data_IF_667094362013
#
_entry.id   IF_667094362013
#
_cell.length_a   1.000
_cell.length_b   1.000
_cell.length_c   1.000
_cell.angle_alpha   90.00
_cell.angle_beta   90.00
_cell.angle_gamma   90.00
#
_symmetry.space_group_name_H-M   'P 1'
#
loop_
_entity.id
_entity.type
_entity.pdbx_description
1 polymer ?
#
# COMPACT_ATOMS: atom_id res chain seq x y z
N UNK A 1 -30.73 -13.97 -13.66
CA UNK A 1 -29.48 -15.14 -13.49
C UNK A 1 -28.17 -14.31 -13.97
N UNK A 2 -28.22 -13.10 -13.95
CA UNK A 2 -26.85 -12.53 -14.93
C UNK A 2 -25.57 -11.90 -13.44
N UNK A 3 -25.51 -12.57 -12.09
CA UNK A 3 -25.30 -11.94 -11.43
C UNK A 3 -23.30 -12.51 -10.91
N UNK A 4 -23.47 -13.68 -11.35
CA UNK A 4 -22.00 -14.54 -10.96
C UNK A 4 -20.81 -13.43 -12.51
N UNK A 5 -21.34 -13.50 -13.63
CA UNK A 5 -20.38 -12.70 -14.28
C UNK A 5 -19.76 -11.28 -14.13
N UNK A 6 -20.90 -10.48 -13.46
CA UNK A 6 -20.58 -9.52 -12.90
C UNK A 6 -19.86 -9.29 -11.35
N UNK A 7 -19.65 -10.05 -10.38
CA UNK A 7 -19.54 -10.63 -9.17
C UNK A 7 -17.63 -10.99 -9.68
N UNK A 8 -17.53 -11.79 -10.46
CA UNK A 8 -16.25 -11.95 -10.95
C UNK A 8 -15.34 -10.73 -11.86
N UNK A 9 -16.17 -10.39 -12.54
CA UNK A 9 -15.44 -9.05 -13.17
C UNK A 9 -14.78 -8.26 -11.97
N UNK A 10 -15.75 -7.71 -11.32
CA UNK A 10 -15.84 -6.83 -10.03
C UNK A 10 -14.39 -7.22 -9.42
N UNK A 11 -14.12 -8.60 -8.91
CA UNK A 11 -13.14 -9.07 -8.04
C UNK A 11 -12.19 -9.14 -8.59
N UNK A 12 -12.03 -9.93 -10.55
CA UNK A 12 -10.94 -9.86 -11.22
C UNK A 12 -10.51 -8.14 -11.38
N UNK A 13 -11.24 -7.15 -11.61
CA UNK A 13 -10.79 -5.95 -12.01
C UNK A 13 -9.62 -5.42 -10.40
N UNK A 14 -10.33 -5.58 -9.31
CA UNK A 14 -10.15 -5.26 -7.86
C UNK A 14 -9.03 -5.84 -7.49
N UNK A 15 -8.54 -7.51 -7.91
CA UNK A 15 -7.49 -7.82 -7.63
C UNK A 15 -6.04 -7.77 -8.15
N UNK A 16 -6.31 -6.63 -9.98
CA UNK A 16 -5.80 -6.32 -10.77
C UNK A 16 -4.99 -4.89 -10.38
N UNK A 17 -5.93 -4.10 -9.60
CA UNK A 17 -5.82 -2.75 -9.09
C UNK A 17 -5.11 -2.42 -8.11
N UNK A 18 -5.50 -3.28 -7.22
CA UNK A 18 -4.26 -3.53 -6.00
C UNK A 18 -3.08 -4.34 -5.79
N UNK A 19 -2.70 -4.81 -7.35
CA UNK A 19 -1.81 -5.63 -7.62
C UNK A 19 -0.40 -4.81 -7.63
N UNK A 20 -0.52 -3.50 -8.21
CA UNK A 20 1.17 -2.53 -7.98
C UNK A 20 1.71 -2.50 -6.45
N UNK A 21 0.41 -2.33 -5.79
CA UNK A 21 1.12 -2.17 -3.92
C UNK A 21 1.14 -3.76 -3.42
N UNK A 22 0.43 -4.72 -3.52
CA UNK A 22 0.84 -6.04 -3.15
C UNK A 22 2.70 -6.39 -3.96
N UNK A 23 2.90 -6.16 -5.16
CA UNK A 23 3.59 -6.23 -5.81
C UNK A 23 5.39 -5.50 -5.16
N UNK A 24 5.08 -4.04 -4.83
CA UNK A 24 5.66 -3.35 -3.40
C UNK A 24 6.53 -4.12 -2.82
N UNK A 25 5.29 -4.54 -2.04
CA UNK A 25 4.89 -5.30 -0.49
C UNK A 25 6.05 -6.23 -0.70
N UNK A 26 5.52 -7.68 -1.91
CA UNK A 26 6.22 -8.77 -1.99
C UNK A 26 7.63 -8.48 -2.38
N UNK A 27 8.04 -7.76 -2.81
CA UNK A 27 9.84 -7.08 -3.31
C UNK A 27 10.46 -7.28 -1.95
N UNK A 28 9.96 -6.64 -1.09
CA UNK A 28 10.51 -6.09 0.12
C UNK A 28 10.40 -7.06 0.83
N UNK A 29 9.36 -7.91 1.12
CA UNK A 29 9.16 -9.08 1.79
C UNK A 29 8.35 -10.31 1.14
N UNK A 30 9.42 -11.19 0.30
CA UNK A 30 9.19 -12.47 -0.01
C UNK A 30 7.96 -13.31 0.52
N UNK A 31 8.20 -13.51 2.10
CA UNK A 31 7.76 -14.48 3.08
C UNK A 31 5.86 -14.25 2.81
N UNK A 32 5.22 -12.75 2.36
CA UNK A 32 3.96 -12.72 2.42
C UNK A 32 3.29 -13.42 1.22
N UNK A 33 4.09 -13.95 0.14
CA UNK A 33 2.72 -14.64 -0.61
C UNK A 33 2.77 -15.67 0.00
N UNK A 34 1.32 -16.14 0.65
CA UNK A 34 0.92 -17.77 0.95
C UNK A 34 1.40 -18.51 -0.05
N UNK A 35 1.49 -19.89 0.12
CA UNK A 35 1.92 -21.09 -0.60
C UNK A 35 0.80 -21.76 -0.68
N UNK A 36 0.10 -22.07 -2.15
CA UNK A 36 -1.31 -22.68 -2.30
C UNK A 36 -0.65 -23.15 -3.81
N UNK A 37 -1.68 -24.42 -4.10
CA UNK A 37 -1.31 -25.28 -5.46
C UNK A 37 -2.59 -24.13 -6.34
N UNK A 38 -1.72 -24.07 -7.83
CA UNK A 38 -2.38 -23.22 -8.67
C UNK A 38 -3.26 -23.50 -9.02
N UNK A 39 -3.93 -24.73 -8.98
CA UNK A 39 -5.27 -24.85 -9.89
C UNK A 39 -6.23 -24.61 -8.58
N UNK A 40 -6.14 -24.11 -7.51
CA UNK A 40 -7.68 -23.40 -6.70
C UNK A 40 -7.94 -22.09 -6.99
N UNK A 41 -6.99 -21.59 -7.96
CA UNK A 41 -6.15 -19.91 -7.94
C UNK A 41 -7.21 -19.69 -9.31
N UNK A 42 -6.99 -20.69 -10.38
CA UNK A 42 -7.30 -20.08 -11.65
C UNK A 42 -7.98 -19.02 -11.64
N UNK A 43 -7.99 -18.09 -12.14
CA UNK A 43 -9.07 -16.79 -12.41
C UNK A 43 -9.66 -16.68 -13.12
N UNK A 44 -9.80 -17.68 -14.30
CA UNK A 44 -10.71 -18.07 -15.05
C UNK A 44 -11.71 -18.84 -14.72
N UNK A 45 -11.87 -18.83 -13.55
CA UNK A 45 -13.71 -19.49 -12.75
C UNK A 45 -13.69 -18.20 -11.80
N UNK A 46 -15.25 -18.29 -11.85
CA UNK A 46 -16.07 -17.00 -11.33
C UNK A 46 -15.54 -17.06 -9.61
N UNK A 47 -14.95 -18.07 -8.81
CA UNK A 47 -15.06 -18.80 -7.40
C UNK A 47 -13.46 -18.36 -7.19
N UNK A 48 -12.45 -18.24 -8.44
CA UNK A 48 -10.83 -18.32 -8.28
C UNK A 48 -10.45 -16.99 -8.31
N UNK A 49 -11.45 -16.10 -8.70
CA UNK A 49 -11.46 -14.38 -8.43
C UNK A 49 -11.26 -14.02 -7.43
N UNK A 50 -12.82 -14.08 -6.76
CA UNK A 50 -13.20 -13.87 -5.14
C UNK A 50 -11.76 -14.74 -4.28
N UNK A 51 -11.80 -15.36 -4.39
CA UNK A 51 -10.52 -16.20 -3.04
C UNK A 51 -9.34 -15.72 -3.59
N UNK A 52 -8.83 -15.35 -4.68
CA UNK A 52 -7.56 -14.58 -4.95
C UNK A 52 -7.31 -13.58 -4.66
N UNK A 53 -8.77 -12.30 -4.59
CA UNK A 53 -8.74 -10.93 -4.01
C UNK A 53 -8.58 -11.15 -2.58
N UNK A 54 -9.62 -11.89 -1.78
CA UNK A 54 -9.21 -12.42 -0.99
C UNK A 54 -8.55 -12.66 -0.07
N UNK A 55 -7.28 -13.17 -0.48
CA UNK A 55 -5.97 -13.46 -0.26
C UNK A 55 -5.14 -12.45 -0.32
N UNK A 56 -5.26 -11.77 -1.47
CA UNK A 56 -4.56 -10.71 -1.81
C UNK A 56 -4.30 -9.50 -0.84
N UNK A 57 -5.80 -9.32 -0.14
CA UNK A 57 -5.76 -8.70 0.92
C UNK A 57 -5.06 -8.73 2.12
N UNK A 58 -5.21 -10.41 2.31
CA UNK A 58 -4.57 -10.51 3.12
C UNK A 58 -2.70 -10.54 3.54
N UNK A 59 -2.51 -11.14 1.99
CA UNK A 59 -0.83 -10.54 2.15
C UNK A 59 -0.47 -9.45 2.03
N UNK A 60 -1.44 -8.19 1.40
CA UNK A 60 -1.05 -7.14 2.03
C UNK A 60 -1.10 -6.87 3.05
N UNK A 61 -2.13 -7.36 3.96
CA UNK A 61 -2.08 -6.92 5.93
C UNK A 61 -0.93 -7.36 6.32
N UNK A 62 0.00 -8.27 5.71
CA UNK A 62 0.52 -9.29 6.35
C UNK A 62 1.86 -8.16 5.73
N UNK A 63 2.24 -8.04 4.63
CA UNK A 63 3.34 -6.71 4.24
C UNK A 63 3.36 -5.77 4.65
N UNK A 64 2.09 -4.87 5.67
CA UNK A 64 1.86 -3.64 6.33
C UNK A 64 2.48 -4.14 7.61
N UNK A 65 2.31 -5.58 8.10
CA UNK A 65 2.28 -5.70 9.54
C UNK A 65 4.10 -6.03 9.86
N UNK A 66 4.92 -6.86 8.84
CA UNK A 66 5.83 -7.24 8.68
C UNK A 66 6.64 -5.68 8.30
N UNK A 67 6.30 -4.90 7.57
CA UNK A 67 6.98 -3.05 7.47
C UNK A 67 6.99 -2.44 8.81
N UNK A 68 5.76 -2.97 10.30
CA UNK A 68 6.62 -2.00 10.86
C UNK A 68 7.51 -1.55 11.75
N UNK A 69 8.77 -2.34 11.92
CA UNK A 69 10.21 -2.10 11.90
C UNK A 69 10.36 -0.84 11.55
N UNK A 70 10.30 -0.56 10.11
CA UNK A 70 10.85 0.43 9.52
C UNK A 70 9.83 1.34 9.46
N UNK A 71 9.30 1.82 9.97
CA UNK A 71 7.53 2.74 10.22
C UNK A 71 8.32 3.89 11.26
N UNK A 72 8.63 4.81 10.76
CA UNK A 72 9.57 6.19 11.67
C UNK A 72 8.02 6.62 12.41
N UNK A 73 7.96 6.72 13.85
CA UNK A 73 6.99 7.05 14.90
C UNK A 73 6.21 8.09 14.18
N UNK A 74 6.59 9.59 14.15
CA UNK A 74 6.15 10.15 13.60
C UNK A 74 5.46 10.35 11.69
N UNK A 75 5.86 9.23 10.99
CA UNK A 75 5.07 9.43 9.87
C UNK A 75 4.20 9.47 9.38
N UNK A 76 3.11 8.91 10.66
CA UNK A 76 1.91 9.34 10.54
C UNK A 76 1.14 10.39 10.43
N UNK A 77 1.80 11.39 11.18
CA UNK A 77 1.42 12.98 11.69
C UNK A 77 2.11 13.64 10.63
N UNK A 78 3.17 13.80 9.87
CA UNK A 78 3.32 14.12 8.83
C UNK A 78 2.85 13.57 7.27
N UNK A 79 2.47 12.44 7.34
CA UNK A 79 1.67 12.21 6.12
C UNK A 79 0.04 12.76 5.72
N UNK A 80 -0.29 12.79 7.48
CA UNK A 80 -1.92 13.26 7.46
C UNK A 80 -1.92 14.61 7.16
N UNK A 81 -0.64 15.42 7.78
CA UNK A 81 -0.94 17.09 7.54
C UNK A 81 -0.11 17.16 6.39
N UNK A 82 0.64 16.18 5.52
CA UNK A 82 0.63 16.74 3.94
C UNK A 82 -0.50 16.58 3.28
N UNK A 83 -1.53 15.52 4.03
CA UNK A 83 -2.26 14.77 3.13
C UNK A 83 -3.64 16.11 2.95
N UNK A 84 -3.50 16.71 4.22
CA UNK A 84 -4.71 17.06 4.34
C UNK A 84 -4.24 18.70 3.87
N UNK A 85 -3.02 19.13 3.19
CA UNK A 85 -2.76 20.40 2.32
C UNK A 85 -2.70 20.21 0.86
N UNK A 86 -3.19 18.77 0.60
CA UNK A 86 -2.93 18.51 -1.00
C UNK A 86 -4.02 18.27 -1.45
N UNK A 87 -5.50 18.65 -0.70
CA UNK A 87 -7.23 18.50 -1.12
C UNK A 87 -7.76 18.09 -0.26
N UNK A 88 -8.90 18.99 0.26
CA UNK A 88 -10.02 17.99 1.04
C UNK A 88 -10.83 16.88 0.07
N UNK A 89 -10.27 15.92 -0.70
CA UNK A 89 -11.22 15.52 -1.22
C UNK A 89 -11.06 14.07 -0.22
N UNK A 90 -11.94 13.09 0.02
CA UNK A 90 -12.20 12.21 1.12
C UNK A 90 -11.40 11.13 1.19
N UNK A 91 -10.13 11.48 0.46
CA UNK A 91 -8.94 10.14 -0.18
C UNK A 91 -7.70 10.69 0.94
N UNK A 92 -7.79 11.45 1.72
CA UNK A 92 -6.91 11.98 2.38
C UNK A 92 -6.26 10.96 3.34
N UNK A 93 -7.12 10.12 3.54
CA UNK A 93 -6.52 8.85 4.84
C UNK A 93 -5.66 8.08 3.83
N UNK A 94 -6.13 7.50 2.40
CA UNK A 94 -5.45 6.51 1.86
C UNK A 94 -4.16 7.14 1.21
N UNK A 95 -3.77 8.43 1.07
CA UNK A 95 -2.77 9.15 0.66
C UNK A 95 -1.57 9.24 1.77
N UNK A 96 -2.37 9.35 2.82
CA UNK A 96 -1.33 9.55 4.40
C UNK A 96 -0.69 7.87 4.75
N UNK A 97 -1.67 6.54 4.47
CA UNK A 97 -1.54 5.45 4.53
C UNK A 97 -0.49 5.34 3.12
N UNK A 98 -0.44 5.50 2.34
CA UNK A 98 -0.19 5.45 0.62
C UNK A 98 1.75 5.76 1.26
N UNK A 99 1.47 7.07 2.03
CA UNK A 99 2.80 7.47 2.12
C UNK A 99 3.95 6.85 3.29
N UNK A 100 2.96 6.56 4.09
CA UNK A 100 3.66 5.10 5.53
C UNK A 100 3.96 4.64 4.42
N UNK A 101 3.59 3.42 3.81
CA UNK A 101 3.87 2.28 3.18
C UNK A 101 5.15 2.72 2.64
N UNK A 102 5.07 3.82 1.83
CA UNK A 102 6.19 4.04 0.49
C UNK A 102 7.64 4.47 1.96
N UNK A 103 7.16 4.96 2.77
CA UNK A 103 8.28 5.37 3.36
C UNK A 103 9.01 4.28 4.15
N UNK A 104 8.04 3.70 4.73
CA UNK A 104 8.84 2.32 5.38
C UNK A 104 9.29 1.19 4.87
N UNK A 105 9.07 1.18 2.95
CA UNK A 105 9.76 0.39 2.03
C UNK A 105 11.02 0.95 1.51
N UNK A 106 11.08 2.21 1.45
CA UNK A 106 12.74 3.10 1.28
C UNK A 106 13.14 2.69 2.54
N UNK A 107 12.94 2.59 3.97
CA UNK A 107 13.69 2.35 5.05
C UNK A 107 13.97 0.85 5.18
N UNK A 108 13.25 -0.11 4.84
CA UNK A 108 13.41 -1.69 4.59
C UNK A 108 14.54 -1.68 3.47
N UNK A 109 14.17 -1.37 2.26
CA UNK A 109 15.00 -0.95 1.68
C UNK A 109 16.85 -0.43 1.95
N UNK A 110 16.51 0.41 2.28
CA UNK A 110 17.96 0.69 3.03
C UNK A 110 18.59 0.07 4.52
N UNK A 111 17.22 -0.74 5.25
CA UNK A 111 18.04 -1.82 6.04
C UNK A 111 18.23 -0.71 7.61
N UNK A 112 17.54 0.71 7.68
CA UNK A 112 17.03 1.10 8.81
C UNK A 112 16.08 0.83 9.74
N UNK A 113 16.08 -0.22 10.23
CA UNK A 113 14.34 0.08 11.00
C UNK A 113 14.71 0.77 12.39
N UNK A 114 13.51 1.38 12.30
CA UNK A 114 13.06 2.86 13.74
C UNK A 114 13.08 1.67 15.04
N UNK A 115 13.33 0.60 15.63
CA UNK A 115 13.28 0.06 16.50
C UNK A 115 13.84 1.07 17.95
N UNK A 116 14.03 2.13 17.94
CA UNK A 116 14.40 2.59 19.38
C UNK A 116 13.96 3.55 19.92
N UNK A 117 12.40 3.53 20.21
CA UNK A 117 11.87 4.40 20.42
C UNK A 117 10.84 4.17 21.26
N UNK A 118 10.08 4.41 22.91
CA UNK A 118 8.79 4.02 23.44
C UNK A 118 7.55 3.78 21.97
N UNK A 119 6.75 2.86 21.69
CA UNK A 119 5.65 2.45 20.77
C UNK A 119 4.83 3.74 20.67
N UNK A 120 5.35 4.29 19.91
CA UNK A 120 3.80 5.06 18.88
C UNK A 120 2.79 4.42 18.29
N UNK A 121 1.47 4.64 18.81
CA UNK A 121 0.61 3.96 17.83
C UNK A 121 0.62 4.35 16.70
N UNK A 122 1.46 3.39 15.88
CA UNK A 122 1.48 3.44 14.42
C UNK A 122 -0.33 2.97 14.29
N UNK A 123 -1.72 3.70 14.40
CA UNK A 123 -2.88 3.29 14.13
C UNK A 123 -2.79 2.98 12.99
N UNK A 124 -2.60 1.81 12.62
CA UNK A 124 -2.75 1.17 11.15
C UNK A 124 -4.23 1.25 11.02
N UNK A 125 -4.55 1.29 9.68
CA UNK A 125 -6.00 0.95 9.55
C UNK A 125 -6.69 0.13 10.06
N UNK A 126 -7.29 0.30 11.00
CA UNK A 126 -8.31 -1.02 11.39
C UNK A 126 -9.18 -1.30 10.15
N UNK A 127 -8.92 -2.82 9.72
CA UNK A 127 -9.82 -4.03 8.71
C UNK A 127 -11.37 -3.63 8.57
N UNK A 128 -11.89 -3.06 7.70
CA UNK A 128 -13.09 -2.44 7.74
C UNK A 128 -13.93 -3.97 8.25
N UNK A 129 -14.96 -3.08 8.27
CA UNK A 129 -16.38 -4.83 8.58
C UNK A 129 -16.13 -5.24 7.46
N UNK A 130 -16.15 -4.71 6.03
CA UNK A 130 -16.53 -5.55 4.81
C UNK A 130 -15.55 -5.71 4.11
N UNK A 131 -15.01 -6.91 3.31
CA UNK A 131 -14.22 -7.27 2.37
C UNK A 131 -14.58 -5.88 1.43
N UNK A 132 -15.42 -5.52 1.35
CA UNK A 132 -16.07 -4.63 0.00
C UNK A 132 -15.04 -3.68 -0.17
N UNK A 133 -15.74 -3.16 1.33
CA UNK A 133 -14.89 -1.73 1.91
C UNK A 133 -13.68 -1.72 2.12
N UNK A 134 -12.89 -2.76 3.12
CA UNK A 134 -11.55 -2.99 2.41
C UNK A 134 -10.99 -3.07 1.37
N UNK A 135 -11.53 -3.91 0.12
CA UNK A 135 -11.23 -3.82 -1.36
C UNK A 135 -11.55 -2.54 -2.09
N UNK A 136 -12.14 -1.96 -1.50
CA UNK A 136 -12.24 -0.18 -1.77
C UNK A 136 -11.16 1.13 -1.36
N UNK A 137 -10.71 0.92 0.15
CA UNK A 137 -9.48 0.91 0.71
C UNK A 137 -8.37 0.93 0.18
N UNK A 138 -8.45 0.05 0.24
CA UNK A 138 -6.91 -0.90 -0.63
C UNK A 138 -6.46 -0.10 -2.31
N UNK A 139 -7.67 -0.26 -2.93
CA UNK A 139 -7.82 0.45 -3.91
C UNK A 139 -7.40 1.88 -3.88
N UNK A 140 -8.01 2.67 -3.23
CA UNK A 140 -7.59 4.18 -2.68
C UNK A 140 -6.36 4.22 -2.88
N UNK A 141 -5.46 3.70 -1.23
CA UNK A 141 -4.13 3.31 -1.06
C UNK A 141 -3.40 3.38 -2.21
N UNK A 142 -3.85 1.81 -3.51
CA UNK A 142 -2.77 1.62 -4.08
C UNK A 142 -2.40 2.80 -5.26
N UNK A 143 -4.22 3.44 -5.34
CA UNK A 143 -4.06 4.74 -6.09
C UNK A 143 -2.33 5.71 -5.72
N UNK A 144 -3.03 6.68 -4.62
CA UNK A 144 -2.12 7.23 -3.93
C UNK A 144 -0.30 6.77 -3.87
N UNK A 145 -0.48 5.35 -3.65
CA UNK A 145 0.93 4.89 -3.92
C UNK A 145 0.92 5.14 -5.45
N UNK A 146 0.99 4.70 -6.18
CA UNK A 146 1.35 4.54 -7.55
C UNK A 146 1.50 5.91 -8.24
N UNK A 147 0.44 7.19 -7.60
CA UNK A 147 0.81 8.06 -7.88
C UNK A 147 1.99 9.08 -7.91
N UNK A 148 2.27 8.50 -6.40
CA UNK A 148 3.33 9.14 -5.40
C UNK A 148 5.03 8.51 -6.19
N UNK A 149 4.88 7.24 -6.71
CA UNK A 149 5.84 6.72 -6.78
C UNK A 149 6.20 7.07 -8.55
N UNK A 150 5.09 7.53 -9.12
CA UNK A 150 5.23 7.78 -10.71
C UNK A 150 6.02 8.98 -10.65
N UNK A 151 5.68 10.20 -9.24
CA UNK A 151 6.04 11.24 -9.60
C UNK A 151 7.22 11.50 -8.91
N UNK A 152 7.83 10.74 -8.19
CA UNK A 152 9.08 10.41 -7.67
C UNK A 152 9.68 10.19 -8.71
N UNK A 153 9.48 9.26 -9.64
CA UNK A 153 10.58 8.53 -10.67
C UNK A 153 10.88 9.94 -11.95
N UNK A 154 9.52 10.68 -12.20
CA UNK A 154 9.82 11.89 -13.15
C UNK A 154 10.34 13.02 -12.79
N UNK A 155 10.42 13.15 -11.19
CA UNK A 155 11.33 14.01 -10.71
C UNK A 155 13.10 13.67 -10.65
N UNK A 156 13.30 12.44 -10.41
CA UNK A 156 14.35 11.79 -10.89
C UNK A 156 15.11 11.74 -12.11
N UNK A 157 14.35 11.64 -13.62
CA UNK A 157 14.17 11.44 -14.73
C UNK A 157 14.66 13.34 -15.43
N UNK A 158 14.58 14.45 -14.76
CA UNK A 158 14.52 15.84 -15.35
C UNK A 158 15.96 16.10 -15.61
N UNK A 159 16.38 16.13 -17.19
CA UNK A 159 18.17 16.18 -16.98
C UNK A 159 18.36 17.78 -16.75
N UNK A 160 18.74 18.10 -15.23
CA UNK A 160 19.89 19.52 -15.00
C UNK A 160 19.23 19.98 -13.81
N UNK A 161 17.85 19.42 -13.29
CA UNK A 161 17.49 20.40 -11.58
C UNK A 161 17.51 19.08 -10.85
N UNK A 162 18.39 19.55 -9.96
CA UNK A 162 18.70 18.84 -8.74
C UNK A 162 17.66 19.10 -7.79
N UNK A 163 15.81 18.57 -7.83
CA UNK A 163 15.31 18.79 -6.69
C UNK A 163 15.63 17.88 -5.81
N UNK A 164 16.28 18.12 -4.76
CA UNK A 164 16.44 17.63 -3.44
C UNK A 164 14.93 18.02 -3.23
N UNK A 165 13.59 17.89 -3.37
CA UNK A 165 12.62 18.72 -2.73
C UNK A 165 11.12 17.93 -2.97
N UNK A 166 10.82 16.68 -3.31
CA UNK A 166 9.32 16.41 -3.25
C UNK A 166 9.46 15.26 -2.60
N UNK A 167 10.50 14.11 -2.19
CA UNK A 167 10.40 13.37 -1.16
C UNK A 167 11.59 12.81 -0.56
N UNK A 168 12.17 13.92 0.44
CA UNK A 168 12.80 14.04 1.26
C UNK A 168 12.60 12.97 2.08
N UNK A 169 13.31 12.07 2.47
CA UNK A 169 12.82 11.19 3.96
C UNK A 169 12.95 12.39 4.96
N UNK A 170 11.87 12.34 6.01
CA UNK A 170 12.03 13.25 7.51
C UNK A 170 13.06 12.50 7.82
N UNK A 171 14.30 12.63 7.98
CA UNK A 171 15.54 11.98 8.75
C UNK A 171 16.45 13.27 8.42
N UNK A 172 16.08 14.30 8.77
CA UNK A 172 17.17 15.57 8.59
C UNK A 172 16.63 16.46 10.09
N UNK A 173 16.75 15.86 11.38
CA UNK A 173 16.72 16.56 12.33
C UNK A 173 16.13 15.30 13.71
N UNK A 174 16.80 14.86 14.18
CA UNK A 174 17.13 14.12 15.87
C UNK A 174 18.53 13.89 15.41
#
# INVERSE_FOLDING_TARGET
MTAAPVRWVRAWTAYRRIGPLWAALHRAVPEIALSTPTVRLCPAFPRGAEFALYRRIIEIHDGRLALRPYVHPGVHTWAVATAGRQGTDGNAAARAEAACIAAALAAAKAGLPYLAGPPVPYAAHEVQASIEAETAWLIAVTEAFTRSTRAAEVGTHRPGVRHAALWQPVIRHC
#
